data_IF_149513332090
#
_entry.id   IF_149513332090
#
_cell.length_a   1.000
_cell.length_b   1.000
_cell.length_c   1.000
_cell.angle_alpha   90.00
_cell.angle_beta   90.00
_cell.angle_gamma   90.00
#
_symmetry.space_group_name_H-M   'P 1'
#
loop_
_entity.id
_entity.type
_entity.pdbx_description
1 polymer ?
#
# COMPACT_ATOMS: atom_id res chain seq x y z
N UNK A 1 -29.61 -58.15 -42.84
CA UNK A 1 -29.97 -59.08 -41.29
C UNK A 1 -29.16 -58.15 -40.61
N UNK A 2 -29.29 -57.54 -39.41
CA UNK A 2 -30.44 -57.73 -38.12
C UNK A 2 -30.22 -56.49 -37.31
N UNK A 3 -31.61 -56.25 -36.81
CA UNK A 3 -32.03 -55.22 -35.52
C UNK A 3 -31.65 -54.85 -34.74
N UNK A 4 -31.21 -53.75 -34.13
CA UNK A 4 -31.91 -53.04 -32.97
C UNK A 4 -31.88 -53.46 -31.60
N UNK A 5 -31.40 -52.86 -30.75
CA UNK A 5 -32.16 -52.84 -29.27
C UNK A 5 -31.12 -51.76 -28.72
N UNK A 6 -31.68 -50.18 -28.37
CA UNK A 6 -32.72 -49.89 -27.50
C UNK A 6 -32.37 -50.00 -25.85
N UNK A 7 -32.29 -49.18 -24.80
CA UNK A 7 -32.30 -49.03 -23.86
C UNK A 7 -32.28 -47.58 -22.96
N UNK A 8 -33.20 -47.59 -23.05
CA UNK A 8 -34.17 -46.45 -22.65
C UNK A 8 -34.36 -47.00 -20.98
N UNK A 9 -33.62 -45.88 -19.85
CA UNK A 9 -33.38 -45.66 -18.83
C UNK A 9 -34.10 -44.56 -18.09
N UNK A 10 -35.58 -45.25 -17.80
CA UNK A 10 -36.44 -44.27 -17.47
C UNK A 10 -36.00 -43.87 -15.72
N UNK A 11 -35.85 -42.82 -15.04
CA UNK A 11 -35.88 -43.35 -13.29
C UNK A 11 -36.98 -42.32 -12.99
N UNK A 12 -37.71 -42.15 -12.32
CA UNK A 12 -39.05 -42.44 -11.76
C UNK A 12 -39.25 -40.65 -11.06
N UNK A 13 -40.03 -40.01 -11.30
CA UNK A 13 -40.86 -38.95 -10.30
C UNK A 13 -41.54 -39.55 -9.54
N UNK A 14 -41.31 -39.64 -8.29
CA UNK A 14 -41.84 -40.18 -7.21
C UNK A 14 -42.64 -38.72 -6.22
N UNK A 15 -44.09 -38.96 -6.63
CA UNK A 15 -44.47 -37.38 -6.34
C UNK A 15 -45.10 -37.88 -4.44
N UNK A 16 -44.67 -37.11 -3.65
CA UNK A 16 -44.88 -36.66 -2.34
C UNK A 16 -46.17 -36.00 -2.10
N UNK A 17 -47.07 -35.90 -1.60
CA UNK A 17 -48.37 -34.93 -1.22
C UNK A 17 -47.70 -35.23 0.19
N UNK A 18 -47.13 -33.65 0.74
CA UNK A 18 -46.86 -33.54 2.33
C UNK A 18 -47.30 -32.46 2.81
N UNK A 19 -48.48 -31.93 3.93
CA UNK A 19 -49.07 -31.21 4.08
C UNK A 19 -48.34 -29.89 4.11
N UNK A 20 -48.84 -28.89 3.80
CA UNK A 20 -48.86 -27.33 4.62
C UNK A 20 -49.09 -27.25 5.58
N UNK A 21 -47.85 -27.47 6.42
CA UNK A 21 -48.42 -27.16 8.24
C UNK A 21 -47.98 -25.76 7.96
N UNK A 22 -48.94 -24.46 8.66
CA UNK A 22 -48.51 -23.33 9.27
C UNK A 22 -47.58 -23.15 10.19
N UNK A 23 -46.62 -22.85 10.43
CA UNK A 23 -45.60 -22.53 11.07
C UNK A 23 -45.89 -21.53 11.85
N UNK A 24 -46.95 -20.76 12.46
CA UNK A 24 -47.02 -19.74 13.28
C UNK A 24 -46.04 -19.21 13.83
N UNK A 25 -45.46 -17.83 13.13
CA UNK A 25 -44.16 -17.53 13.54
C UNK A 25 -44.45 -16.83 15.05
N UNK A 26 -43.74 -17.45 16.00
CA UNK A 26 -44.06 -16.94 17.22
C UNK A 26 -42.76 -15.54 17.24
N UNK A 27 -43.14 -14.55 17.41
CA UNK A 27 -42.47 -13.46 17.11
C UNK A 27 -41.81 -13.25 18.82
N UNK A 28 -40.87 -13.79 18.67
CA UNK A 28 -39.90 -13.94 20.26
C UNK A 28 -39.86 -11.58 20.14
N UNK A 29 -40.35 -11.80 21.42
CA UNK A 29 -40.04 -9.73 21.36
C UNK A 29 -38.75 -9.61 21.71
N UNK A 30 -38.62 -8.95 21.17
CA UNK A 30 -37.08 -8.38 20.81
C UNK A 30 -36.84 -7.38 22.05
N UNK A 31 -35.92 -7.78 22.73
CA UNK A 31 -35.62 -6.74 24.16
C UNK A 31 -35.48 -5.08 23.67
N UNK A 32 -36.56 -4.77 24.21
CA UNK A 32 -36.92 -3.40 24.23
C UNK A 32 -35.17 -2.82 23.96
N UNK A 33 -35.16 -1.81 23.10
CA UNK A 33 -33.76 -0.70 22.71
C UNK A 33 -33.61 -0.64 24.12
N UNK A 34 -32.28 -0.25 24.20
CA UNK A 34 -31.68 0.12 25.11
C UNK A 34 -31.11 1.54 25.26
N UNK A 35 -32.15 2.55 25.44
CA UNK A 35 -32.25 3.82 25.36
C UNK A 35 -30.90 4.39 25.78
N UNK A 36 -30.30 4.91 25.07
CA UNK A 36 -29.10 5.59 25.83
C UNK A 36 -29.62 6.61 26.93
N UNK A 37 -29.71 6.09 28.50
CA UNK A 37 -30.24 6.91 29.75
C UNK A 37 -29.63 8.21 29.55
N UNK A 38 -30.15 9.14 29.38
CA UNK A 38 -29.50 10.83 29.14
C UNK A 38 -29.30 10.79 31.04
N UNK A 39 -28.05 10.71 30.96
CA UNK A 39 -28.09 11.44 32.21
C UNK A 39 -27.45 13.23 32.26
N UNK A 40 -28.43 13.39 33.31
CA UNK A 40 -28.36 14.48 33.71
C UNK A 40 -27.66 15.07 35.46
N UNK A 41 -26.80 15.63 35.43
CA UNK A 41 -26.59 16.29 36.76
C UNK A 41 -27.41 17.30 37.41
N UNK A 42 -28.14 16.52 38.30
CA UNK A 42 -29.26 18.05 39.05
C UNK A 42 -28.16 18.88 39.91
N UNK A 43 -27.85 19.63 39.86
CA UNK A 43 -27.40 20.43 40.84
C UNK A 43 -27.93 20.83 41.96
N UNK A 44 -27.68 20.64 43.42
CA UNK A 44 -27.92 21.57 44.25
C UNK A 44 -27.24 22.55 44.65
N UNK A 45 -27.60 23.18 45.32
CA UNK A 45 -27.08 24.71 46.13
C UNK A 45 -26.06 24.93 46.80
N UNK A 46 -25.65 23.32 48.10
CA UNK A 46 -24.59 22.87 48.30
C UNK A 46 -23.53 22.89 47.87
N UNK A 47 -23.25 22.69 46.42
CA UNK A 47 -22.26 22.50 45.50
C UNK A 47 -22.43 20.87 45.03
N UNK A 48 -22.89 19.99 45.69
CA UNK A 48 -23.44 18.43 45.04
C UNK A 48 -24.26 18.47 44.47
N UNK A 49 -23.77 17.16 43.77
CA UNK A 49 -25.04 17.23 42.65
C UNK A 49 -25.45 15.43 42.82
N UNK A 50 -26.83 15.16 41.94
CA UNK A 50 -27.18 13.69 42.00
C UNK A 50 -26.99 13.64 39.75
N UNK A 51 -26.90 12.23 40.12
CA UNK A 51 -27.14 11.70 38.53
C UNK A 51 -28.20 11.27 38.81
N UNK A 52 -29.09 12.24 37.73
CA UNK A 52 -30.83 12.06 36.96
C UNK A 52 -30.99 11.37 35.52
N UNK A 53 -32.16 11.00 35.58
CA UNK A 53 -32.31 10.58 33.73
C UNK A 53 -33.30 11.71 32.82
N UNK A 54 -34.16 11.99 34.27
CA UNK A 54 -35.06 12.87 34.10
C UNK A 54 -35.37 13.80 35.66
N UNK A 55 -35.88 14.79 35.14
CA UNK A 55 -36.66 15.90 36.34
C UNK A 55 -38.11 16.70 35.72
N UNK A 56 -38.71 17.01 36.49
CA UNK A 56 -39.65 17.68 36.71
C UNK A 56 -39.90 18.50 37.71
N UNK A 57 -40.32 19.89 37.87
CA UNK A 57 -40.46 20.67 38.62
C UNK A 57 -42.21 20.95 39.34
N UNK A 58 -42.85 20.40 40.09
CA UNK A 58 -44.20 20.52 40.11
C UNK A 58 -44.35 21.17 41.63
N UNK A 59 -44.63 22.46 41.53
CA UNK A 59 -44.91 23.84 42.00
C UNK A 59 -43.66 24.06 43.49
N UNK A 60 -43.76 23.69 44.51
CA UNK A 60 -42.15 23.79 45.25
C UNK A 60 -41.33 22.41 45.08
N UNK A 61 -41.66 21.12 44.32
CA UNK A 61 -40.49 20.38 44.89
C UNK A 61 -39.96 19.95 42.75
N UNK A 62 -38.96 19.34 42.75
CA UNK A 62 -38.32 18.83 41.99
C UNK A 62 -38.23 17.33 42.05
N UNK A 63 -39.19 16.88 41.69
CA UNK A 63 -39.20 15.03 40.98
C UNK A 63 -38.54 14.59 40.17
N UNK A 64 -37.78 13.87 40.89
CA UNK A 64 -36.64 13.37 39.59
C UNK A 64 -36.14 11.64 39.37
N UNK A 65 -35.83 11.23 38.42
CA UNK A 65 -35.29 9.57 38.56
C UNK A 65 -33.82 9.30 38.35
N UNK A 66 -33.66 8.51 39.66
CA UNK A 66 -32.15 8.44 39.64
C UNK A 66 -31.84 7.75 38.59
N UNK A 67 -30.66 8.21 38.07
CA UNK A 67 -29.39 7.21 37.47
C UNK A 67 -28.64 6.06 38.54
N UNK A 68 -28.37 6.65 39.35
CA UNK A 68 -27.56 5.06 40.15
C UNK A 68 -28.53 4.30 40.85
N UNK A 69 -29.82 4.77 41.24
CA UNK A 69 -30.86 3.71 42.15
C UNK A 69 -31.58 3.12 40.84
N UNK A 70 -31.05 2.69 40.53
CA UNK A 70 -32.35 1.66 39.44
C UNK A 70 -33.49 2.27 38.90
N UNK A 71 -33.33 3.43 38.23
CA UNK A 71 -34.54 4.52 37.84
C UNK A 71 -36.11 4.83 38.82
N UNK A 72 -35.20 4.79 40.05
CA UNK A 72 -36.16 5.22 41.09
C UNK A 72 -36.88 6.53 40.91
N UNK A 73 -38.14 6.74 41.42
CA UNK A 73 -38.89 8.11 41.33
C UNK A 73 -38.67 8.92 42.75
N UNK A 74 -37.87 10.00 42.72
CA UNK A 74 -37.00 10.66 44.06
C UNK A 74 -38.30 12.05 44.17
N UNK A 75 -38.33 13.10 44.94
CA UNK A 75 -38.46 13.80 45.57
C UNK A 75 -37.77 15.09 45.98
N UNK A 76 -37.30 16.23 45.67
CA UNK A 76 -36.34 17.64 46.59
C UNK A 76 -37.17 18.77 46.67
N UNK A 77 -37.15 19.14 47.55
CA UNK A 77 -37.62 20.46 47.70
C UNK A 77 -37.11 21.62 46.78
N UNK A 78 -37.43 22.11 45.62
CA UNK A 78 -36.76 23.21 44.61
C UNK A 78 -36.36 23.92 45.12
N UNK A 79 -36.21 24.64 46.82
CA UNK A 79 -35.32 25.36 47.35
C UNK A 79 -33.77 24.87 47.36
N UNK A 80 -33.70 23.80 47.76
CA UNK A 80 -32.24 23.19 47.90
C UNK A 80 -31.57 22.73 46.26
N UNK A 81 -32.48 22.90 44.89
CA UNK A 81 -31.98 22.53 43.96
C UNK A 81 -31.19 24.46 43.06
N UNK A 82 -30.01 23.70 42.51
CA UNK A 82 -29.50 25.35 41.51
C UNK A 82 -29.95 24.69 40.13
N UNK A 83 -31.06 25.49 39.67
CA UNK A 83 -31.92 24.79 38.84
C UNK A 83 -31.63 25.55 37.19
N UNK A 84 -30.98 26.96 37.59
CA UNK A 84 -29.95 27.33 36.60
C UNK A 84 -28.27 27.04 36.53
N UNK A 85 -28.27 26.41 38.05
CA UNK A 85 -26.19 26.07 37.42
C UNK A 85 -27.13 24.20 36.51
N UNK A 86 -28.27 23.60 36.75
CA UNK A 86 -28.67 22.09 36.45
C UNK A 86 -28.87 22.85 35.04
N UNK A 87 -29.48 23.82 34.33
CA UNK A 87 -29.90 24.00 32.90
C UNK A 87 -28.60 24.43 32.34
N UNK A 88 -27.76 25.02 32.87
CA UNK A 88 -26.51 25.36 32.21
C UNK A 88 -25.76 23.98 31.68
N UNK A 89 -25.32 23.02 32.78
CA UNK A 89 -25.13 21.66 32.79
C UNK A 89 -25.52 21.10 32.10
N UNK A 90 -27.01 20.88 31.66
CA UNK A 90 -27.53 20.21 31.12
C UNK A 90 -27.62 20.90 29.30
N UNK A 91 -27.70 22.41 29.18
CA UNK A 91 -27.27 23.33 27.92
C UNK A 91 -25.95 22.55 27.64
N UNK A 92 -24.60 22.36 28.57
CA UNK A 92 -23.23 21.92 28.32
C UNK A 92 -23.56 20.66 27.64
N UNK A 93 -23.99 19.70 28.39
CA UNK A 93 -24.02 18.58 28.12
C UNK A 93 -25.25 17.62 27.99
N UNK A 94 -26.29 18.42 27.21
CA UNK A 94 -26.62 17.72 26.39
C UNK A 94 -26.71 16.91 24.92
N UNK A 95 -26.42 15.52 24.62
CA UNK A 95 -25.92 15.17 23.81
C UNK A 95 -26.78 16.53 22.70
N UNK A 96 -26.37 16.63 21.77
CA UNK A 96 -27.64 17.55 20.61
C UNK A 96 -27.92 15.93 19.76
N UNK A 97 -28.93 15.63 19.93
CA UNK A 97 -30.22 14.44 19.18
C UNK A 97 -29.04 14.51 17.73
N UNK A 98 -28.99 13.77 17.71
CA UNK A 98 -28.40 13.31 16.42
C UNK A 98 -28.90 14.18 14.81
N UNK A 99 -28.46 15.40 15.11
CA UNK A 99 -28.27 16.36 13.90
C UNK A 99 -27.49 17.34 13.43
N UNK A 100 -26.14 16.68 13.76
CA UNK A 100 -25.22 17.70 13.62
C UNK A 100 -23.51 17.22 14.29
N UNK A 101 -22.81 16.88 13.74
CA UNK A 101 -21.68 16.00 14.16
C UNK A 101 -21.64 14.70 14.37
N UNK A 102 -22.27 13.85 13.32
CA UNK A 102 -21.50 12.46 13.15
C UNK A 102 -21.10 12.82 11.65
N UNK A 103 -20.07 13.34 11.50
CA UNK A 103 -19.80 13.45 9.73
C UNK A 103 -18.35 14.47 9.75
N UNK A 104 -17.61 14.54 10.73
CA UNK A 104 -16.43 15.27 10.44
C UNK A 104 -15.18 14.44 10.82
N UNK A 105 -15.08 13.55 10.21
CA UNK A 105 -13.75 13.27 10.48
C UNK A 105 -12.71 13.97 11.18
N UNK A 106 -12.00 14.24 11.94
CA UNK A 106 -11.15 15.47 12.39
C UNK A 106 -10.47 16.22 11.24
N UNK A 107 -10.64 18.06 11.34
CA UNK A 107 -10.52 18.49 10.33
C UNK A 107 -9.43 18.13 10.26
N UNK A 108 -8.79 17.19 9.12
CA UNK A 108 -6.77 17.26 9.66
C UNK A 108 -6.17 18.30 9.02
N UNK A 109 -5.42 18.75 9.93
CA UNK A 109 -4.80 20.17 9.75
C UNK A 109 -4.58 20.07 8.15
N UNK A 110 -4.25 21.22 7.61
CA UNK A 110 -4.07 21.15 6.35
C UNK A 110 -2.57 20.43 5.99
N UNK A 111 -1.91 21.02 6.63
CA UNK A 111 -0.18 20.14 6.89
C UNK A 111 -0.50 18.85 7.58
N UNK A 112 -1.31 18.41 8.17
CA UNK A 112 -1.34 16.83 8.39
C UNK A 112 -1.73 15.90 7.44
N UNK A 113 -2.69 17.16 6.25
CA UNK A 113 -2.94 16.25 4.79
C UNK A 113 -2.15 16.64 4.07
N UNK A 114 -1.44 17.34 3.89
CA UNK A 114 -0.01 17.32 3.37
C UNK A 114 1.48 16.23 3.46
N UNK A 115 1.01 15.83 4.94
CA UNK A 115 2.08 14.90 5.35
C UNK A 115 1.70 13.39 4.89
N UNK A 116 0.07 13.47 5.33
CA UNK A 116 -0.20 12.28 4.61
C UNK A 116 -0.46 12.00 3.24
N UNK A 117 -0.38 12.65 2.35
CA UNK A 117 -0.10 12.70 0.74
C UNK A 117 1.27 12.52 0.67
N UNK A 118 2.18 13.66 1.16
CA UNK A 118 3.31 12.75 0.97
C UNK A 118 4.05 11.75 1.37
N UNK A 119 3.63 11.21 2.31
CA UNK A 119 3.65 9.59 2.84
C UNK A 119 3.23 8.47 2.36
N UNK A 120 1.89 8.85 1.42
CA UNK A 120 1.29 7.80 0.53
C UNK A 120 2.04 7.62 -1.26
N UNK A 121 2.11 9.24 -1.44
CA UNK A 121 3.30 9.28 -2.28
C UNK A 121 4.82 8.42 -2.98
N UNK A 122 5.33 8.21 -1.04
CA UNK A 122 6.13 7.43 -1.53
C UNK A 122 6.27 5.90 -1.39
N UNK A 123 4.96 5.39 -1.33
CA UNK A 123 4.39 4.20 -1.14
C UNK A 123 3.29 4.20 -1.88
N UNK A 124 3.51 4.70 -3.35
CA UNK A 124 2.16 4.52 -4.25
C UNK A 124 1.70 2.83 -4.70
N UNK A 125 0.15 2.82 -4.39
CA UNK A 125 -0.42 1.79 -5.44
C UNK A 125 -0.11 1.13 -6.74
N UNK A 126 0.37 0.16 -7.23
CA UNK A 126 0.69 0.05 -8.65
C UNK A 126 0.01 -0.74 -9.05
N UNK A 127 -1.05 -1.98 -8.44
CA UNK A 127 -1.71 -3.04 -8.60
C UNK A 127 -2.82 -3.18 -7.13
N UNK A 128 -3.88 -3.92 -7.92
CA UNK A 128 -4.64 -4.39 -6.31
C UNK A 128 -3.75 -4.76 -5.08
N UNK A 129 -3.66 -4.06 -4.01
CA UNK A 129 -3.56 -4.84 -2.91
C UNK A 129 -1.79 -4.72 -2.89
N UNK A 130 -1.24 -4.22 -4.09
CA UNK A 130 0.25 -4.07 -4.23
C UNK A 130 0.93 -2.45 -4.41
N UNK A 131 1.93 -2.49 -3.39
CA UNK A 131 2.40 -1.18 -3.12
C UNK A 131 3.81 -1.23 -3.32
N UNK A 132 4.52 -0.26 -3.90
CA UNK A 132 5.75 0.10 -3.96
C UNK A 132 6.27 0.32 -2.10
N UNK A 133 7.09 -0.49 -1.91
CA UNK A 133 7.78 -0.03 -0.59
C UNK A 133 8.26 1.51 -0.27
N UNK A 134 8.82 1.76 0.74
CA UNK A 134 9.31 3.04 0.83
C UNK A 134 10.98 3.34 0.60
N UNK A 135 11.30 1.61 0.98
CA UNK A 135 12.84 1.14 0.94
C UNK A 135 13.70 1.58 -0.86
N UNK A 136 14.63 1.89 -1.17
CA UNK A 136 15.56 2.80 -1.91
C UNK A 136 15.97 1.02 -2.61
N UNK A 137 14.98 0.62 -3.65
CA UNK A 137 15.26 -0.60 -4.53
C UNK A 137 14.93 -0.45 -6.09
N UNK A 138 15.01 -1.09 -6.84
CA UNK A 138 14.94 -1.12 -8.50
C UNK A 138 13.90 -2.64 -8.41
N UNK A 139 12.64 -2.47 -8.73
CA UNK A 139 11.54 -3.67 -8.45
C UNK A 139 10.84 -3.83 -10.16
N UNK A 140 11.13 -4.96 -9.99
CA UNK A 140 10.04 -5.51 -11.70
C UNK A 140 9.02 -6.03 -11.05
N UNK A 141 7.72 -5.50 -11.95
CA UNK A 141 6.28 -5.99 -12.31
C UNK A 141 6.81 -7.32 -13.08
N UNK A 142 6.41 -8.68 -11.77
CA UNK A 142 6.07 -9.46 -12.84
C UNK A 142 4.59 -10.50 -12.66
N UNK A 143 4.68 -11.21 -13.56
CA UNK A 143 3.42 -11.98 -13.10
C UNK A 143 3.46 -13.44 -13.36
N UNK A 144 3.40 -13.81 -12.00
CA UNK A 144 3.52 -15.49 -11.74
C UNK A 144 2.25 -16.23 -11.71
N UNK A 145 2.43 -17.20 -12.51
CA UNK A 145 1.02 -18.05 -12.63
C UNK A 145 -0.51 -17.17 -12.73
N UNK A 146 -0.30 -16.11 -13.48
CA UNK A 146 -1.64 -15.40 -13.21
C UNK A 146 -1.18 -14.38 -11.92
N UNK A 147 -0.62 -14.16 -11.20
CA UNK A 147 -0.54 -13.23 -9.78
C UNK A 147 0.01 -12.29 -10.15
N UNK A 148 0.00 -10.95 -10.30
CA UNK A 148 1.10 -9.92 -10.04
C UNK A 148 1.79 -10.00 -8.75
N UNK A 149 3.43 -10.11 -9.24
CA UNK A 149 4.41 -9.60 -7.83
C UNK A 149 5.44 -8.52 -8.30
N UNK A 150 5.69 -7.93 -7.32
CA UNK A 150 7.55 -7.26 -7.33
C UNK A 150 7.98 -7.89 -6.99
N UNK A 151 9.36 -8.04 -7.72
CA UNK A 151 10.23 -8.77 -7.92
C UNK A 151 11.45 -7.86 -7.79
N UNK A 152 12.03 -7.92 -6.32
CA UNK A 152 13.91 -6.67 -6.20
C UNK A 152 14.50 -7.10 -7.08
N UNK A 153 15.41 -6.30 -8.16
CA UNK A 153 16.26 -6.36 -8.59
C UNK A 153 17.77 -5.88 -7.54
N UNK A 154 18.74 -6.98 -8.22
CA UNK A 154 19.84 -6.46 -7.01
C UNK A 154 20.93 -5.95 -8.14
N UNK A 155 21.49 -4.76 -7.91
CA UNK A 155 22.86 -4.55 -8.64
C UNK A 155 23.79 -5.16 -9.16
N UNK A 156 24.35 -5.88 -10.67
CA UNK A 156 25.33 -6.90 -10.70
C UNK A 156 26.25 -5.16 -10.61
N UNK A 157 27.36 -5.32 -9.74
CA UNK A 157 28.59 -4.95 -10.26
C UNK A 157 29.13 -5.64 -10.75
N UNK A 158 30.25 -5.19 -12.25
CA UNK A 158 31.62 -5.79 -12.77
C UNK A 158 32.77 -5.93 -11.63
N UNK A 159 32.70 -7.34 -10.92
CA UNK A 159 34.32 -7.76 -10.46
C UNK A 159 34.17 -7.10 -9.08
N UNK A 160 33.41 -6.55 -8.39
CA UNK A 160 33.39 -5.54 -7.80
C UNK A 160 32.12 -5.63 -6.65
N UNK A 161 32.36 -5.27 -4.98
CA UNK A 161 31.25 -5.51 -4.04
C UNK A 161 31.08 -4.58 -3.47
N UNK A 162 29.98 -4.02 -3.75
CA UNK A 162 28.81 -2.88 -3.12
C UNK A 162 27.34 -3.43 -2.38
N UNK A 163 26.44 -2.80 -1.78
CA UNK A 163 25.32 -3.16 -1.42
C UNK A 163 24.45 -1.80 -1.53
N UNK A 164 24.84 -0.81 -2.42
CA UNK A 164 23.72 0.28 -2.83
C UNK A 164 23.09 0.28 -3.92
N UNK A 165 22.21 0.78 -3.59
CA UNK A 165 20.65 0.57 -4.23
C UNK A 165 21.25 1.66 -5.93
N UNK A 166 21.82 2.53 -5.46
CA UNK A 166 21.89 3.01 -6.91
C UNK A 166 24.05 3.36 -7.05
N UNK A 167 24.85 2.57 -7.30
CA UNK A 167 26.14 2.49 -7.63
C UNK A 167 26.18 3.10 -8.85
N UNK A 168 26.78 4.07 -8.99
CA UNK A 168 27.56 4.56 -10.42
C UNK A 168 28.74 4.15 -10.43
N UNK A 169 29.07 3.42 -11.36
CA UNK A 169 30.38 3.47 -12.01
C UNK A 169 30.97 4.04 -13.72
N UNK A 170 31.03 4.85 -13.90
CA UNK A 170 31.13 5.37 -14.69
C UNK A 170 32.22 4.41 -15.87
N UNK A 171 31.79 4.50 -17.28
CA UNK A 171 32.73 4.05 -17.99
C UNK A 171 32.12 4.83 -19.77
N UNK A 172 33.52 5.44 -20.00
CA UNK A 172 33.26 5.87 -21.51
C UNK A 172 32.87 4.55 -22.66
N UNK A 173 31.87 5.27 -23.99
CA UNK A 173 31.76 4.46 -24.80
C UNK A 173 32.12 5.56 -25.89
N UNK A 174 32.73 5.01 -26.74
CA UNK A 174 33.10 5.94 -28.27
C UNK A 174 32.02 4.77 -28.81
N UNK A 175 31.07 6.09 -29.80
CA UNK A 175 29.89 5.83 -30.68
C UNK A 175 30.48 5.08 -31.86
N UNK A 176 31.90 5.65 -32.52
CA UNK A 176 32.22 5.05 -33.49
C UNK A 176 33.08 4.03 -33.51
N UNK A 177 33.17 3.19 -32.40
CA UNK A 177 33.83 2.23 -32.04
C UNK A 177 32.52 0.89 -32.60
N UNK A 178 33.86 -0.17 -33.13
CA UNK A 178 32.96 -1.62 -33.30
C UNK A 178 32.55 -2.07 -32.07
N UNK A 179 31.31 -2.98 -32.10
CA UNK A 179 31.04 -3.72 -30.82
C UNK A 179 32.03 -4.16 -29.56
N UNK A 180 32.29 -3.64 -28.42
CA UNK A 180 33.39 -4.69 -27.93
C UNK A 180 32.80 -4.78 -26.42
N UNK A 181 33.48 -5.68 -25.86
CA UNK A 181 32.63 -6.16 -24.29
C UNK A 181 32.89 -5.13 -23.27
N UNK A 182 31.56 -4.89 -22.95
CA UNK A 182 31.63 -3.39 -21.99
C UNK A 182 31.62 -4.26 -20.58
N UNK A 183 30.88 -5.28 -20.16
CA UNK A 183 30.96 -6.00 -19.13
C UNK A 183 30.92 -7.47 -19.57
N UNK A 184 30.99 -8.03 -17.93
CA UNK A 184 30.65 -9.49 -17.56
C UNK A 184 29.97 -9.75 -16.56
N UNK A 185 29.24 -10.45 -16.72
CA UNK A 185 28.20 -11.23 -15.50
C UNK A 185 28.59 -12.58 -15.16
N UNK A 186 28.81 -12.63 -13.86
CA UNK A 186 29.08 -14.40 -13.36
C UNK A 186 27.82 -15.11 -13.69
N UNK A 187 28.03 -16.32 -14.24
CA UNK A 187 27.24 -17.36 -14.42
C UNK A 187 26.17 -17.20 -15.65
N UNK A 188 25.80 -18.41 -16.07
CA UNK A 188 24.94 -18.52 -17.38
C UNK A 188 23.51 -18.02 -17.18
N UNK A 189 22.65 -17.31 -16.12
CA UNK A 189 21.72 -17.23 -15.67
C UNK A 189 21.61 -16.51 -14.87
N UNK A 190 20.39 -15.17 -14.68
CA UNK A 190 20.79 -14.40 -13.85
C UNK A 190 19.81 -15.16 -12.95
N UNK A 191 19.80 -14.74 -11.36
CA UNK A 191 18.96 -14.95 -9.85
C UNK A 191 17.31 -14.65 -10.16
N UNK A 192 17.32 -13.92 -10.97
CA UNK A 192 15.76 -13.16 -11.62
C UNK A 192 15.36 -13.61 -12.91
N UNK A 193 14.11 -14.25 -12.41
CA UNK A 193 13.75 -14.92 -13.84
C UNK A 193 12.34 -14.25 -13.78
N UNK A 194 11.98 -13.35 -14.92
CA UNK A 194 10.57 -12.53 -15.03
C UNK A 194 9.66 -13.73 -15.93
N UNK A 195 8.63 -13.58 -15.62
CA UNK A 195 7.90 -14.60 -16.60
C UNK A 195 6.68 -13.92 -17.79
N UNK A 196 6.89 -12.52 -17.55
CA UNK A 196 6.31 -11.48 -18.22
C UNK A 196 7.56 -10.99 -19.72
N UNK A 197 6.88 -10.69 -21.20
CA UNK A 197 7.82 -10.18 -22.10
C UNK A 197 7.94 -8.59 -22.05
N UNK A 198 7.16 -7.82 -21.29
CA UNK A 198 7.00 -6.61 -21.18
C UNK A 198 7.02 -5.90 -19.74
N UNK A 199 7.79 -6.23 -19.13
CA UNK A 199 8.03 -6.21 -17.58
C UNK A 199 7.93 -4.62 -17.23
N UNK A 200 6.77 -4.20 -16.09
CA UNK A 200 7.32 -2.86 -15.50
C UNK A 200 8.65 -2.81 -14.96
N UNK A 201 9.35 -1.63 -14.64
CA UNK A 201 10.18 -1.63 -13.91
C UNK A 201 10.09 -0.52 -12.67
N UNK A 202 10.56 -0.04 -12.16
CA UNK A 202 10.45 0.41 -10.84
C UNK A 202 11.55 1.31 -10.09
N UNK A 203 11.90 2.48 -10.59
CA UNK A 203 13.00 2.64 -10.10
C UNK A 203 12.75 4.00 -8.74
N UNK A 204 13.04 4.01 -7.71
CA UNK A 204 13.29 4.95 -6.78
C UNK A 204 13.89 6.25 -7.24
N UNK A 205 14.13 7.24 -7.27
CA UNK A 205 13.88 8.47 -8.30
C UNK A 205 14.21 9.41 -6.69
N UNK A 206 15.24 10.51 -6.52
CA UNK A 206 14.88 11.47 -5.14
C UNK A 206 16.26 11.35 -4.09
N UNK A 207 16.39 12.23 -3.49
CA UNK A 207 17.76 12.08 -2.47
C UNK A 207 17.33 10.86 -1.35
N UNK A 208 18.15 9.70 -1.40
CA UNK A 208 17.78 8.81 -0.15
C UNK A 208 17.60 9.59 1.20
N UNK A 209 16.48 10.07 1.45
CA UNK A 209 15.92 10.43 2.61
C UNK A 209 16.46 9.66 4.24
N UNK A 210 17.43 9.54 4.23
CA UNK A 210 17.99 8.36 4.89
C UNK A 210 16.64 8.58 5.99
N UNK A 211 16.07 6.71 6.28
CA UNK A 211 14.84 7.08 7.24
C UNK A 211 15.15 8.07 8.22
N UNK A 212 13.76 9.30 8.60
CA UNK A 212 14.51 10.34 9.41
C UNK A 212 13.87 9.55 10.90
N UNK A 213 14.92 9.10 11.32
CA UNK A 213 14.61 8.37 13.04
C UNK A 213 14.37 9.78 14.15
N UNK A 214 13.36 10.69 13.76
CA UNK A 214 12.72 10.72 14.80
C UNK A 214 13.56 12.01 15.55
N UNK A 215 14.75 12.26 14.95
CA UNK A 215 15.43 13.42 15.17
C UNK A 215 16.77 14.64 14.24
N UNK A 216 15.73 15.12 14.69
CA UNK A 216 16.86 16.46 13.28
C UNK A 216 18.10 16.39 14.06
N UNK A 217 19.32 15.88 12.73
CA UNK A 217 20.44 16.42 13.23
C UNK A 217 21.14 16.83 13.32
N UNK A 218 22.12 18.17 14.83
CA UNK A 218 22.24 19.34 14.59
C UNK A 218 22.98 19.50 13.99
N UNK A 219 22.65 20.26 12.50
CA UNK A 219 23.71 20.59 11.58
C UNK A 219 24.59 21.95 12.28
N UNK A 220 25.63 21.82 12.49
CA UNK A 220 26.82 22.54 12.60
C UNK A 220 27.53 23.09 11.66
N UNK A 221 27.35 24.49 11.45
CA UNK A 221 27.64 25.09 10.07
C UNK A 221 29.30 25.51 9.97
N UNK A 222 30.04 24.24 9.81
CA UNK A 222 30.75 24.10 9.18
C UNK A 222 30.95 24.70 7.76
N UNK A 223 31.63 26.31 8.02
CA UNK A 223 32.02 26.87 6.17
C UNK A 223 32.95 26.48 5.97
N UNK A 224 32.59 26.23 5.07
CA UNK A 224 32.91 25.21 3.37
C UNK A 224 33.17 24.02 3.48
N UNK A 225 33.07 22.88 3.56
CA UNK A 225 33.34 21.49 3.73
C UNK A 225 32.01 20.56 3.26
N UNK A 226 31.04 21.02 3.35
CA UNK A 226 30.07 19.62 2.49
C UNK A 226 29.21 20.22 1.17
N UNK A 227 29.77 21.64 0.82
CA UNK A 227 28.75 21.34 -0.21
C UNK A 227 30.25 21.42 -1.85
N UNK A 228 30.99 20.26 -1.88
CA UNK A 228 31.42 19.75 -3.10
C UNK A 228 30.33 19.64 -4.18
N UNK A 229 29.95 20.81 -4.71
CA UNK A 229 29.57 20.75 -5.85
C UNK A 229 30.42 19.74 -6.66
N UNK A 230 29.57 18.44 -6.65
CA UNK A 230 29.98 17.72 -8.25
C UNK A 230 29.72 18.30 -9.18
N UNK A 231 30.55 18.37 -9.99
CA UNK A 231 29.97 18.93 -11.19
C UNK A 231 29.45 18.05 -12.26
N UNK A 232 28.84 16.64 -11.68
CA UNK A 232 28.34 16.02 -12.80
C UNK A 232 27.38 15.46 -11.54
N UNK A 233 26.49 15.90 -11.45
CA UNK A 233 25.63 15.23 -10.20
C UNK A 233 24.58 13.57 -11.43
N UNK A 234 25.27 12.89 -11.16
CA UNK A 234 24.54 11.72 -12.07
C UNK A 234 23.27 11.28 -11.22
N UNK A 235 22.34 11.87 -11.47
CA UNK A 235 20.84 11.44 -11.10
C UNK A 235 20.22 10.38 -11.96
N UNK A 236 19.17 9.55 -11.03
CA UNK A 236 17.85 9.14 -12.01
C UNK A 236 17.47 9.43 -12.91
N UNK A 237 16.64 10.90 -12.50
CA UNK A 237 15.62 11.52 -13.19
C UNK A 237 16.23 12.22 -14.93
N UNK A 238 17.59 12.24 -14.66
CA UNK A 238 18.51 12.67 -15.55
C UNK A 238 18.96 12.01 -16.91
N UNK A 239 19.00 10.55 -16.32
CA UNK A 239 19.39 9.35 -16.86
C UNK A 239 18.48 8.88 -18.07
N UNK A 240 19.44 7.87 -19.04
CA UNK A 240 18.20 7.40 -20.05
C UNK A 240 18.80 5.65 -19.50
N UNK A 241 17.26 4.94 -19.84
CA UNK A 241 17.52 3.46 -19.47
C UNK A 241 17.25 2.81 -20.56
N UNK A 242 18.44 1.67 -20.96
CA UNK A 242 18.02 0.39 -21.90
C UNK A 242 17.71 -0.83 -21.16
N UNK A 243 17.54 -1.80 -21.85
CA UNK A 243 17.82 -2.99 -21.57
C UNK A 243 18.50 -3.51 -22.96
N UNK A 244 19.34 -4.57 -22.40
CA UNK A 244 20.57 -4.63 -23.25
C UNK A 244 20.61 -6.04 -23.12
N UNK A 245 20.35 -7.16 -23.98
CA UNK A 245 20.73 -8.97 -24.43
C UNK A 245 22.00 -8.99 -24.15
N UNK A 246 22.27 -10.25 -23.29
CA UNK A 246 23.81 -10.58 -23.02
C UNK A 246 23.65 -11.85 -23.67
N UNK A 247 24.84 -11.85 -24.16
CA UNK A 247 25.82 -13.05 -24.67
C UNK A 247 26.26 -14.04 -24.10
N UNK A 248 25.62 -14.67 -23.91
CA UNK A 248 25.34 -15.84 -23.08
C UNK A 248 26.41 -17.35 -23.12
N UNK A 249 27.61 -17.65 -22.31
CA UNK A 249 28.67 -18.32 -22.67
C UNK A 249 28.99 -19.30 -21.28
N UNK A 250 30.02 -19.95 -21.70
CA UNK A 250 30.08 -20.95 -20.13
C UNK A 250 30.88 -20.11 -19.57
N UNK A 251 29.42 -20.46 -17.74
CA UNK A 251 29.92 -19.93 -16.38
C UNK A 251 29.97 -17.79 -16.52
N UNK A 252 29.44 -17.17 -17.95
CA UNK A 252 29.16 -16.13 -18.44
C UNK A 252 28.54 -15.59 -18.85
N UNK A 253 28.03 -13.98 -18.89
CA UNK A 253 27.25 -13.75 -19.52
C UNK A 253 27.75 -12.20 -19.77
N UNK A 254 27.98 -11.61 -21.17
CA UNK A 254 29.03 -10.71 -21.99
C UNK A 254 27.66 -9.62 -22.10
N UNK A 255 27.84 -8.47 -22.03
CA UNK A 255 27.15 -6.95 -22.89
C UNK A 255 28.32 -6.34 -23.79
N UNK A 256 27.67 -6.44 -24.72
CA UNK A 256 28.47 -5.43 -25.92
C UNK A 256 28.28 -4.32 -25.87
N UNK A 257 28.87 -3.00 -26.01
CA UNK A 257 28.85 -2.02 -26.00
C UNK A 257 28.09 -2.02 -27.36
N UNK A 258 26.83 -0.48 -27.43
CA UNK A 258 26.27 -0.38 -28.75
C UNK A 258 26.09 1.38 -28.87
N UNK A 259 25.78 1.83 -30.03
CA UNK A 259 26.22 3.14 -30.28
C UNK A 259 24.45 4.29 -29.75
N UNK A 260 24.04 4.92 -29.09
CA UNK A 260 23.15 5.74 -28.42
C UNK A 260 22.59 6.42 -29.57
N UNK A 261 23.73 6.93 -30.91
CA UNK A 261 23.01 7.60 -32.03
C UNK A 261 22.54 6.72 -32.95
N UNK A 262 22.82 5.44 -32.92
CA UNK A 262 21.97 4.31 -33.81
C UNK A 262 20.67 4.45 -33.20
N UNK A 263 20.45 4.44 -32.31
CA UNK A 263 19.27 4.24 -31.22
C UNK A 263 18.39 5.28 -31.24
N UNK A 264 18.88 6.23 -31.12
CA UNK A 264 18.12 7.56 -31.93
C UNK A 264 17.96 8.05 -33.35
N UNK A 265 18.45 7.50 -33.66
CA UNK A 265 18.03 7.03 -35.51
C UNK A 265 16.86 6.48 -35.71
N UNK A 266 16.62 5.85 -34.70
CA UNK A 266 15.61 4.33 -35.04
C UNK A 266 16.01 3.50 -35.48
N UNK A 267 17.50 3.55 -35.91
CA UNK A 267 17.74 1.94 -36.09
C UNK A 267 17.66 0.99 -35.20
N UNK A 268 17.27 -0.39 -35.35
CA UNK A 268 16.99 -1.68 -34.62
C UNK A 268 18.59 -2.10 -34.10
N UNK A 269 18.65 -1.88 -33.19
CA UNK A 269 20.22 -2.90 -32.73
C UNK A 269 19.93 -4.03 -32.24
N UNK A 270 19.83 -5.55 -32.68
CA UNK A 270 19.26 -6.45 -32.37
C UNK A 270 19.17 -6.83 -30.76
N UNK A 271 20.15 -6.45 -30.45
CA UNK A 271 20.62 -6.68 -28.24
C UNK A 271 20.17 -5.51 -27.58
N UNK A 272 19.68 -4.35 -28.06
CA UNK A 272 19.08 -3.20 -27.26
C UNK A 272 17.71 -2.99 -27.68
N UNK A 273 17.16 -2.78 -26.31
CA UNK A 273 16.02 -1.99 -26.24
C UNK A 273 15.77 -0.93 -25.65
N UNK A 274 15.21 0.00 -25.70
CA UNK A 274 14.81 1.13 -25.50
C UNK A 274 13.73 0.89 -24.64
N UNK A 275 13.69 1.89 -23.41
CA UNK A 275 13.05 1.79 -22.21
C UNK A 275 11.85 3.39 -22.28
N UNK A 276 10.57 3.33 -22.14
CA UNK A 276 9.66 4.22 -22.05
C UNK A 276 9.89 4.80 -20.65
N UNK A 277 10.04 5.88 -20.23
CA UNK A 277 10.08 6.55 -18.42
C UNK A 277 8.98 7.56 -18.39
N UNK A 278 8.23 6.77 -16.90
CA UNK A 278 7.30 7.60 -16.54
C UNK A 278 7.31 8.19 -15.28
N UNK A 279 7.10 9.34 -14.36
CA UNK A 279 7.42 9.52 -13.34
C UNK A 279 6.23 9.56 -12.55
N UNK A 280 5.82 8.85 -11.58
CA UNK A 280 4.61 8.31 -11.24
C UNK A 280 4.64 9.87 -10.29
N UNK A 281 3.13 10.18 -9.72
CA UNK A 281 2.71 10.59 -8.71
C UNK A 281 3.30 11.00 -7.43
N UNK A 282 3.83 11.88 -7.13
CA UNK A 282 4.71 12.14 -6.24
C UNK A 282 5.92 12.13 -6.81
N UNK A 283 6.72 11.64 -7.93
CA UNK A 283 8.19 12.74 -7.96
C UNK A 283 9.00 11.33 -7.20
N UNK A 284 8.41 10.76 -6.58
CA UNK A 284 9.56 9.92 -6.08
C UNK A 284 9.50 8.45 -6.99
N UNK A 285 9.12 7.88 -7.77
CA UNK A 285 9.34 6.78 -8.66
C UNK A 285 9.38 6.89 -10.31
N UNK A 286 9.89 6.18 -10.67
CA UNK A 286 9.98 6.34 -12.22
C UNK A 286 9.60 4.93 -12.69
N UNK A 287 8.53 4.76 -13.56
CA UNK A 287 8.42 3.47 -13.94
C UNK A 287 9.03 3.22 -15.57
N UNK A 288 9.75 2.23 -15.86
CA UNK A 288 10.37 2.01 -16.92
C UNK A 288 9.19 0.65 -17.45
N UNK A 289 9.35 1.03 -18.71
CA UNK A 289 8.82 -0.05 -19.67
C UNK A 289 9.44 0.05 -21.21
N UNK A 290 9.34 -1.71 -21.59
CA UNK A 290 10.33 -1.87 -22.49
C UNK A 290 9.46 -1.03 -23.92
N UNK A 291 9.69 -0.50 -25.14
CA UNK A 291 9.06 -0.05 -26.02
C UNK A 291 8.84 -1.29 -26.81
N UNK A 292 9.23 -2.43 -27.04
CA UNK A 292 8.79 -3.41 -27.54
C UNK A 292 9.05 -4.65 -26.23
N UNK A 293 8.48 -5.90 -26.79
CA UNK A 293 8.26 -7.35 -25.83
C UNK A 293 9.68 -7.94 -25.78
N UNK A 294 10.16 -8.62 -24.93
CA UNK A 294 11.34 -9.10 -24.62
C UNK A 294 11.05 -10.72 -25.10
N UNK A 295 12.37 -11.13 -25.84
CA UNK A 295 12.12 -12.53 -26.10
C UNK A 295 12.90 -13.13 -25.15
N UNK A 296 12.73 -14.41 -24.62
CA UNK A 296 13.38 -15.41 -24.14
C UNK A 296 15.27 -15.46 -24.00
N UNK A 297 15.45 -15.18 -23.42
CA UNK A 297 16.84 -14.58 -22.98
C UNK A 297 17.10 -13.54 -21.45
N UNK A 298 18.47 -13.31 -21.22
CA UNK A 298 19.20 -13.16 -20.40
C UNK A 298 19.63 -11.40 -20.56
N UNK A 299 19.01 -10.60 -19.67
CA UNK A 299 19.32 -9.30 -20.16
C UNK A 299 19.87 -8.29 -19.03
N UNK A 300 20.51 -6.92 -19.18
CA UNK A 300 20.26 -6.34 -18.66
C UNK A 300 19.65 -4.74 -18.29
N UNK A 301 18.98 -3.94 -17.34
CA UNK A 301 18.79 -2.62 -16.98
C UNK A 301 19.91 -2.17 -17.24
N UNK A 302 20.62 -1.09 -17.91
CA UNK A 302 21.36 -0.19 -17.85
C UNK A 302 21.06 1.34 -17.78
N UNK A 303 22.10 1.88 -17.22
CA UNK A 303 21.83 3.49 -16.93
C UNK A 303 22.68 3.88 -18.02
N UNK A 304 22.30 4.89 -18.74
CA UNK A 304 23.28 5.76 -19.67
C UNK A 304 23.15 6.80 -19.26
N UNK A 305 24.14 7.52 -18.82
CA UNK A 305 24.72 8.68 -18.21
C UNK A 305 24.29 9.67 -19.31
N UNK A 306 25.50 9.32 -20.30
CA UNK A 306 25.15 10.56 -21.25
C UNK A 306 25.11 9.52 -22.67
N UNK A 307 25.31 10.11 -24.15
CA UNK A 307 25.86 9.59 -25.25
C UNK A 307 26.85 8.86 -25.22
N UNK A 308 27.78 9.32 -24.29
CA UNK A 308 29.11 8.76 -24.46
C UNK A 308 29.95 8.16 -22.92
N UNK A 309 28.88 8.24 -22.05
CA UNK A 309 29.31 7.67 -20.58
C UNK A 309 27.55 6.91 -20.12
N UNK A 310 28.41 5.47 -19.52
CA UNK A 310 27.18 4.58 -19.45
C UNK A 310 27.56 4.28 -17.67
N UNK A 311 26.82 3.84 -17.11
CA UNK A 311 27.00 3.06 -15.58
C UNK A 311 26.83 1.88 -16.23
N UNK A 312 28.35 1.15 -15.29
CA UNK A 312 28.44 -0.21 -14.86
C UNK A 312 27.50 -1.03 -13.92
N UNK A 313 27.41 -0.27 -13.04
CA UNK A 313 26.18 -0.80 -12.20
C UNK A 313 24.81 -1.10 -12.72
N UNK A 314 24.79 -2.50 -12.91
CA UNK A 314 23.51 -2.60 -13.90
C UNK A 314 22.54 -3.62 -12.94
N UNK A 315 21.22 -3.97 -13.54
CA UNK A 315 20.66 -4.58 -12.71
C UNK A 315 20.02 -5.85 -13.55
N UNK A 316 20.50 -7.19 -13.67
CA UNK A 316 20.12 -8.23 -14.85
C UNK A 316 18.94 -9.08 -14.47
N UNK A 317 18.07 -9.77 -15.08
CA UNK A 317 17.32 -10.64 -14.71
C UNK A 317 17.05 -11.38 -16.36
N UNK A 318 16.31 -12.61 -16.26
CA UNK A 318 16.29 -13.18 -17.40
C UNK A 318 14.74 -13.11 -17.47
N UNK A 319 13.98 -13.64 -18.90
CA UNK A 319 12.88 -13.95 -19.49
C UNK A 319 12.54 -15.15 -19.75
N UNK A 320 11.66 -15.70 -18.67
CA UNK A 320 11.29 -17.48 -19.39
C UNK A 320 9.77 -17.64 -18.21
N UNK A 321 8.89 -17.62 -19.51
CA UNK A 321 7.75 -17.87 -18.38
C UNK A 321 7.64 -19.24 -17.46
N UNK A 322 8.88 -19.79 -17.59
CA UNK A 322 8.32 -21.80 -16.86
C UNK A 322 9.61 -21.60 -16.09
N UNK A 323 10.05 -21.00 -15.78
CA UNK A 323 10.69 -20.44 -14.72
C UNK A 323 10.17 -20.73 -13.43
N UNK A 324 10.61 -21.32 -12.05
CA UNK A 324 10.15 -21.11 -10.85
C UNK A 324 9.98 -19.90 -10.19
N UNK A 325 9.00 -19.64 -9.39
CA UNK A 325 9.17 -18.30 -8.74
C UNK A 325 10.11 -18.00 -8.00
N UNK A 326 10.40 -16.39 -8.35
CA UNK A 326 11.61 -15.85 -7.51
C UNK A 326 11.22 -15.65 -5.66
N UNK A 327 12.30 -16.05 -5.18
CA UNK A 327 12.78 -16.18 -3.49
C UNK A 327 12.23 -14.55 -2.69
N UNK A 328 12.44 -13.51 -3.15
CA UNK A 328 12.36 -12.58 -2.50
C UNK A 328 11.18 -11.73 -3.10
N UNK A 329 10.00 -12.12 -3.23
CA UNK A 329 8.73 -11.55 -4.03
C UNK A 329 7.45 -10.98 -3.17
N UNK A 330 7.46 -9.55 -3.66
CA UNK A 330 6.57 -8.80 -2.45
C UNK A 330 5.42 -9.29 -3.32
N UNK A 331 4.36 -9.69 -2.64
CA UNK A 331 3.18 -10.32 -2.75
C UNK A 331 2.25 -9.55 -2.53
N UNK A 332 0.71 -9.03 -3.70
CA UNK A 332 -0.17 -8.24 -2.92
C UNK A 332 -1.06 -8.61 -1.64
N UNK A 333 -1.24 -7.44 -0.83
CA UNK A 333 -1.31 -7.96 0.48
C UNK A 333 -2.86 -7.37 1.05
N UNK A 334 -3.54 -7.89 0.47
CA UNK A 334 -5.63 -7.83 0.92
C UNK A 334 -5.18 -7.07 2.00
N UNK A 335 -6.21 -5.62 2.36
CA UNK A 335 -6.63 -5.06 3.39
C UNK A 335 -7.39 -6.01 4.32
N UNK A 336 -6.44 -5.90 5.53
CA UNK A 336 -7.52 -6.96 6.50
C UNK A 336 -8.52 -6.08 6.90
N UNK A 337 -10.13 -6.92 6.66
CA UNK A 337 -11.02 -6.40 7.57
C UNK A 337 -10.56 -6.78 9.15
N UNK A 338 -10.88 -5.66 9.55
CA UNK A 338 -10.88 -5.45 11.08
C UNK A 338 -12.15 -6.03 11.50
N UNK A 339 -12.11 -7.41 11.46
CA UNK A 339 -13.55 -8.00 12.59
C UNK A 339 -12.89 -7.29 13.69
N UNK A 340 -13.61 -6.40 14.13
CA UNK A 340 -13.68 -6.12 15.90
C UNK A 340 -14.63 -7.23 16.60
N UNK A 341 -14.19 -8.43 16.80
CA UNK A 341 -15.10 -9.32 17.84
C UNK A 341 -15.09 -8.65 18.95
N UNK A 342 -16.66 -8.68 19.08
CA UNK A 342 -17.03 -7.72 20.45
C UNK A 342 -16.62 -9.02 21.51
N UNK A 343 -15.72 -8.97 22.26
CA UNK A 343 -15.94 -9.40 23.38
C UNK A 343 -17.15 -9.88 24.57
N UNK A 344 -17.41 -11.45 24.08
CA UNK A 344 -18.68 -12.18 25.22
C UNK A 344 -18.86 -11.52 26.36
N UNK A 345 -19.05 -10.73 27.32
CA UNK A 345 -18.43 -10.87 28.87
C UNK A 345 -18.69 -13.13 29.04
N UNK A 346 -17.53 -12.88 30.12
CA UNK A 346 -17.73 -14.25 30.39
C UNK A 346 -19.04 -14.14 31.60
N UNK A 347 -19.84 -14.69 31.49
CA UNK A 347 -20.71 -15.17 32.71
C UNK A 347 -20.68 -16.43 33.12
N UNK A 348 -19.82 -16.52 34.39
CA UNK A 348 -19.90 -17.27 35.23
C UNK A 348 -20.93 -18.36 35.43
N UNK A 349 -21.43 -19.48 35.57
CA UNK A 349 -22.61 -19.97 36.22
C UNK A 349 -21.99 -20.36 37.32
N UNK A 350 -22.64 -19.92 38.53
CA UNK A 350 -22.58 -20.39 40.10
C UNK A 350 -23.12 -22.03 40.13
#
# INVERSE_FOLDING_TARGET
>A
MSLARSGVCAVVFTLLSGSIALRSQTVIPQPESSQTQRRIHLILKDGSYQVVTSYSVVGKVVKYVSAERGGEHEEIPAELVDLDATRRWEKAHTPVAEGGDKGRAPVLDPELMKEEQERQSLTPMIEPDLRLPEEDSVLALDEFQGKPELVPLTQSEGDLNHTTAHSVLKKALNPKAAAHQVLTLKGERSFVQLHVDTPAIYLRVGEATAPSTGGAPLTVDTHGASSAKSDNDVRPDNSQYVVVRTDVRVDARVVASFSLEALDSGKHIDDVVEMNQETLTGGHWMKLSPKRPLEFGEYVLMEVISEKEINLGVWDFGVHPQTPENRDVIKPEPKRRIDLERRRAHTDPE
#
